data_IF_165627420305
#
_entry.id   IF_165627420305
#
_cell.length_a   1.000
_cell.length_b   1.000
_cell.length_c   1.000
_cell.angle_alpha   90.00
_cell.angle_beta   90.00
_cell.angle_gamma   90.00
#
_symmetry.space_group_name_H-M   'P 1'
#
loop_
_entity.id
_entity.type
_entity.pdbx_description
1 polymer ?
#
# COMPACT_ATOMS: atom_id res chain seq x y z
N UNK A 1 4.52 6.79 3.44
CA UNK A 1 3.76 5.45 2.59
C UNK A 1 2.31 5.34 3.49
N UNK A 2 0.98 5.55 2.88
CA UNK A 2 0.28 5.02 3.78
C UNK A 2 -0.49 3.95 2.90
N UNK A 3 -1.14 2.92 4.33
CA UNK A 3 -1.30 2.10 4.01
C UNK A 3 -3.49 2.28 3.81
N UNK A 4 -4.47 2.16 2.95
CA UNK A 4 -5.77 2.13 2.80
C UNK A 4 -6.42 0.78 2.02
N UNK A 5 -7.24 0.47 2.85
CA UNK A 5 -8.05 -0.45 2.28
C UNK A 5 -8.84 -0.20 1.39
N UNK A 6 -8.99 -0.75 0.48
CA UNK A 6 -9.87 -0.91 -1.03
C UNK A 6 -11.13 -1.88 -0.63
N UNK A 7 -12.29 -1.19 -0.52
CA UNK A 7 -13.81 -1.91 -0.22
C UNK A 7 -14.00 -2.30 -1.69
N UNK A 8 -12.83 -2.37 -2.53
CA UNK A 8 -13.35 -2.80 -3.72
C UNK A 8 -12.66 -4.20 -4.05
N UNK A 9 -11.94 -4.52 -3.48
CA UNK A 9 -11.34 -6.69 -3.70
C UNK A 9 -10.98 -6.73 -2.02
N UNK A 10 -11.72 -5.73 -1.15
CA UNK A 10 -11.33 -6.04 0.48
C UNK A 10 -9.84 -6.29 0.99
N UNK A 11 -8.93 -5.61 0.29
CA UNK A 11 -7.66 -5.61 0.80
C UNK A 11 -7.26 -4.67 0.69
N UNK A 12 -5.92 -4.17 1.33
CA UNK A 12 -5.32 -3.08 1.82
C UNK A 12 -4.00 -2.92 0.65
N UNK A 13 -4.19 -1.70 0.07
CA UNK A 13 -2.92 -0.63 -0.51
C UNK A 13 -2.13 0.07 -0.38
N UNK A 14 -0.92 -0.02 -0.67
CA UNK A 14 -0.11 0.92 -0.33
C UNK A 14 -0.20 2.21 -1.32
N UNK A 15 -0.28 3.52 -0.80
CA UNK A 15 -0.14 4.83 -1.65
C UNK A 15 0.63 5.42 -1.29
N UNK A 16 1.25 6.65 -2.32
CA UNK A 16 2.11 8.24 -1.98
C UNK A 16 1.25 8.61 -0.95
N UNK A 17 1.70 8.87 0.11
CA UNK A 17 1.47 9.70 1.29
C UNK A 17 0.57 11.37 1.05
N UNK A 18 1.53 12.06 -0.57
CA UNK A 18 1.12 13.16 -0.95
C UNK A 18 -0.01 12.66 -1.71
N UNK A 19 -0.43 11.53 -2.16
CA UNK A 19 -1.83 11.54 -2.72
C UNK A 19 -2.85 11.34 -1.38
N UNK A 20 -2.99 10.51 -0.38
CA UNK A 20 -3.44 11.04 0.58
C UNK A 20 -4.36 12.12 1.63
N UNK A 21 -2.74 12.97 1.31
CA UNK A 21 -3.24 14.45 1.78
C UNK A 21 -3.84 15.27 0.89
N UNK A 22 -4.74 14.71 -0.31
CA UNK A 22 -4.99 15.52 -1.82
C UNK A 22 -6.80 15.41 -1.23
N UNK A 23 -7.45 16.68 -0.31
CA UNK A 23 -8.99 16.68 -0.44
C UNK A 23 -9.89 16.31 -1.53
N UNK A 24 -9.22 16.67 -3.06
CA UNK A 24 -9.95 16.86 -4.25
C UNK A 24 -9.83 15.31 -5.07
N UNK A 25 -9.11 14.84 -4.23
CA UNK A 25 -9.03 13.64 -5.33
C UNK A 25 -10.01 12.76 -5.40
N UNK A 26 -10.22 11.70 -7.02
CA UNK A 26 -11.33 11.57 -6.83
C UNK A 26 -11.13 9.86 -6.88
N UNK A 27 -9.68 9.66 -7.31
CA UNK A 27 -8.96 8.47 -7.06
C UNK A 27 -7.29 8.00 -6.72
N UNK A 28 -7.23 7.20 -5.96
CA UNK A 28 -5.52 6.67 -5.51
C UNK A 28 -5.44 5.42 -6.60
N UNK A 29 -3.73 6.27 -6.31
CA UNK A 29 -3.25 5.08 -7.26
C UNK A 29 -1.92 4.55 -6.52
N UNK A 30 -2.74 3.13 -6.62
CA UNK A 30 -1.76 2.20 -5.55
C UNK A 30 -0.19 2.07 -6.50
N UNK A 31 0.81 1.26 -5.44
CA UNK A 31 2.15 1.62 -6.05
C UNK A 31 2.30 0.09 -6.78
N UNK A 32 0.87 -0.90 -6.50
CA UNK A 32 1.25 -1.92 -7.87
C UNK A 32 0.13 -1.69 -9.05
N UNK A 33 0.39 -0.90 -9.03
CA UNK A 33 -0.83 -0.06 -10.54
C UNK A 33 -1.99 -0.12 -10.08
N UNK A 34 -2.73 -0.55 -9.09
CA UNK A 34 -4.05 -1.08 -8.86
C UNK A 34 -4.63 0.57 -8.49
N UNK A 35 -5.94 1.22 -9.11
CA UNK A 35 -6.59 2.47 -9.09
C UNK A 35 -7.79 2.34 -7.84
N UNK A 36 -8.36 2.93 -6.69
CA UNK A 36 -8.90 2.86 -6.16
C UNK A 36 -9.73 4.10 -5.83
N UNK A 37 -11.20 4.02 -6.42
CA UNK A 37 -11.88 5.40 -6.59
C UNK A 37 -11.71 5.78 -4.72
N UNK A 38 -11.80 6.88 -4.42
CA UNK A 38 -11.76 7.78 -3.30
C UNK A 38 -12.77 7.61 -2.41
N UNK A 39 -13.83 6.98 -2.66
CA UNK A 39 -15.01 6.41 -2.16
C UNK A 39 -15.19 5.47 -1.49
N UNK A 40 -13.71 4.52 -1.60
CA UNK A 40 -13.95 3.00 -1.28
C UNK A 40 -12.40 2.90 -1.21
N UNK A 41 -11.80 3.76 -0.57
CA UNK A 41 -10.81 4.19 0.35
C UNK A 41 -11.31 4.28 2.10
N UNK A 42 -10.76 2.96 2.65
CA UNK A 42 -11.17 3.26 3.76
C UNK A 42 -9.82 3.21 4.86
N UNK A 43 -9.55 3.95 5.98
CA UNK A 43 -9.30 4.19 7.05
C UNK A 43 -9.53 3.74 7.98
N UNK A 44 -8.97 2.25 8.19
CA UNK A 44 -9.47 1.20 9.33
C UNK A 44 -8.17 0.38 9.70
N UNK A 45 -8.57 -0.62 10.40
CA UNK A 45 -6.97 -1.89 10.99
C UNK A 45 -6.79 -2.40 9.93
N UNK A 46 -5.57 -2.82 9.55
CA UNK A 46 -5.27 -3.58 8.57
C UNK A 46 -5.53 -5.12 9.08
N UNK A 47 -5.65 -5.77 8.26
CA UNK A 47 -6.54 -7.22 7.95
C UNK A 47 -6.05 -8.07 6.98
N UNK A 48 -6.26 -7.79 5.84
CA UNK A 48 -5.80 -8.69 4.79
C UNK A 48 -5.20 -8.14 3.40
N UNK A 49 -3.49 -7.86 2.98
CA UNK A 49 -3.04 -6.60 2.16
C UNK A 49 -2.52 -7.51 1.13
N UNK A 50 -3.12 -6.44 -0.05
CA UNK A 50 -2.55 -6.79 -1.65
C UNK A 50 -1.43 -7.69 -1.17
N UNK A 51 -1.40 -8.36 -2.19
CA UNK A 51 0.47 -9.26 -2.27
C UNK A 51 1.64 -8.45 -3.53
N UNK A 52 0.68 -7.72 -4.28
CA UNK A 52 1.77 -6.96 -4.92
C UNK A 52 2.35 -6.26 -4.26
N UNK A 53 1.15 -5.00 -3.50
CA UNK A 53 1.79 -4.11 -2.79
C UNK A 53 2.70 -3.93 -1.56
N UNK A 54 2.67 -5.79 -0.99
CA UNK A 54 3.58 -6.65 0.09
C UNK A 54 4.91 -6.74 -0.90
N UNK A 55 4.80 -7.55 -1.81
CA UNK A 55 6.31 -7.29 -2.79
C UNK A 55 7.01 -6.28 -2.60
N UNK A 56 5.78 -5.07 -3.46
CA UNK A 56 6.33 -3.61 -3.75
C UNK A 56 7.19 -2.81 -2.72
N UNK A 57 6.10 -2.91 -1.37
CA UNK A 57 7.18 -1.90 -0.23
C UNK A 57 7.47 -2.52 1.03
N UNK A 58 6.80 -3.95 0.75
CA UNK A 58 7.71 -5.14 1.74
C UNK A 58 8.72 -5.53 1.48
N UNK A 59 9.28 -5.14 0.19
CA UNK A 59 10.82 -5.54 -0.07
C UNK A 59 11.53 -4.58 0.09
N UNK A 60 11.10 -3.19 0.69
CA UNK A 60 11.88 -2.64 1.41
C UNK A 60 13.35 -3.00 1.70
N UNK A 61 13.66 -4.55 1.30
CA UNK A 61 14.93 -5.10 2.14
C UNK A 61 16.06 -3.80 2.42
N UNK A 62 16.64 -3.38 3.32
CA UNK A 62 17.93 -2.66 3.74
C UNK A 62 18.80 -2.94 3.02
N UNK A 63 19.47 -2.22 1.90
CA UNK A 63 21.11 -3.10 1.28
C UNK A 63 21.34 -3.33 2.43
N UNK A 64 21.39 -3.11 4.00
CA UNK A 64 22.83 -3.10 5.24
C UNK A 64 22.33 -4.53 5.64
N UNK A 65 21.31 -4.99 4.98
CA UNK A 65 20.36 -6.70 5.69
C UNK A 65 20.49 -7.30 4.17
N UNK A 66 21.81 -7.36 3.34
CA UNK A 66 21.88 -8.53 2.67
C UNK A 66 22.97 -9.09 3.52
N UNK A 67 22.35 -10.10 3.79
CA UNK A 67 22.58 -11.75 3.79
C UNK A 67 23.94 -11.96 5.37
N UNK A 68 23.01 -11.67 6.87
CA UNK A 68 23.95 -12.44 7.81
C UNK A 68 22.94 -13.76 7.64
N UNK A 69 23.97 -14.98 7.10
CA UNK A 69 23.37 -16.84 7.03
C UNK A 69 24.66 -17.19 7.71
N UNK A 70 23.81 -16.57 9.18
CA UNK A 70 25.19 -16.98 10.23
C UNK A 70 24.47 -19.01 10.04
N UNK A 71 25.58 -19.36 9.74
CA UNK A 71 25.86 -21.02 10.24
C UNK A 71 24.66 -21.81 10.55
#
# INVERSE_FOLDING_TARGET
>A
MDWLMSAYDSTWHAFPAAQVDDPARTFYQALCDHSVPARHAEHTAPRVFCPACLVLYGAHIPDEQRWQTDG
#
